data_IF_748972385442
#
_entry.id   IF_748972385442
#
_cell.length_a   1.000
_cell.length_b   1.000
_cell.length_c   1.000
_cell.angle_alpha   90.00
_cell.angle_beta   90.00
_cell.angle_gamma   90.00
#
_symmetry.space_group_name_H-M   'P 1'
#
loop_
_entity.id
_entity.type
_entity.pdbx_description
1 polymer ?
#
# COMPACT_ATOMS: atom_id res chain seq x y z
N UNK A 1 1.13 -1.45 14.12
CA UNK A 1 2.44 -1.73 13.35
C UNK A 1 2.99 -0.53 13.35
N UNK A 2 2.50 0.15 12.23
CA UNK A 2 3.51 2.11 13.07
C UNK A 2 3.40 2.38 14.42
N UNK A 3 2.74 2.21 15.53
CA UNK A 3 2.99 2.25 16.82
C UNK A 3 4.05 1.78 17.79
N UNK A 4 4.99 0.49 17.06
CA UNK A 4 5.69 -0.04 16.86
C UNK A 4 7.15 0.61 16.33
N UNK A 5 6.62 1.17 14.64
CA UNK A 5 7.81 1.64 13.97
C UNK A 5 7.95 3.64 15.00
N UNK A 6 6.60 3.89 15.76
CA UNK A 6 7.04 5.15 16.60
C UNK A 6 8.12 5.11 17.79
N UNK A 7 7.26 3.52 18.99
CA UNK A 7 8.42 3.52 19.57
C UNK A 7 9.88 3.69 19.52
N UNK A 8 10.10 2.88 18.16
CA UNK A 8 11.65 2.82 17.51
C UNK A 8 11.58 3.94 16.56
N UNK A 9 11.43 5.16 16.41
CA UNK A 9 11.53 6.52 15.36
C UNK A 9 12.99 6.14 14.91
N UNK A 10 13.84 6.57 15.72
CA UNK A 10 15.48 6.71 15.37
C UNK A 10 15.79 5.88 14.48
N UNK A 11 15.21 4.40 15.02
CA UNK A 11 15.78 3.62 14.62
C UNK A 11 15.63 3.65 12.98
N UNK A 12 14.26 3.42 13.08
CA UNK A 12 13.70 3.53 11.62
C UNK A 12 14.19 4.41 10.52
N UNK A 13 13.90 5.76 11.29
CA UNK A 13 14.50 6.73 10.21
C UNK A 13 16.29 6.51 9.77
N UNK A 14 16.94 6.48 10.77
CA UNK A 14 18.17 6.01 10.38
C UNK A 14 18.15 4.84 9.50
N UNK A 15 17.30 3.57 9.74
CA UNK A 15 17.58 2.68 8.49
C UNK A 15 17.12 3.08 7.45
N UNK A 16 15.99 3.83 6.96
CA UNK A 16 15.39 4.01 6.00
C UNK A 16 15.93 5.99 5.33
N UNK A 17 16.71 6.59 5.87
CA UNK A 17 16.93 7.69 5.27
C UNK A 17 18.18 7.72 4.97
N UNK A 18 18.83 6.88 6.09
CA UNK A 18 20.92 7.31 5.85
C UNK A 18 20.93 6.19 4.24
N UNK A 19 20.56 5.48 4.19
CA UNK A 19 20.98 4.50 2.99
C UNK A 19 20.35 5.49 1.32
N UNK A 20 21.35 6.28 1.01
CA UNK A 20 21.35 7.39 -0.28
C UNK A 20 20.63 6.84 -1.65
N UNK A 21 19.64 5.62 -1.80
CA UNK A 21 18.94 5.41 -2.50
C UNK A 21 17.47 4.63 -2.48
N UNK A 22 16.51 4.80 -3.31
CA UNK A 22 15.34 4.08 -3.18
C UNK A 22 15.25 2.48 -3.36
N UNK A 23 16.20 2.20 -3.86
CA UNK A 23 16.51 0.58 -4.59
C UNK A 23 16.88 -0.28 -3.49
N UNK A 24 18.03 0.59 -2.28
CA UNK A 24 18.13 0.00 -1.21
C UNK A 24 17.42 -0.03 0.02
N UNK A 25 16.48 0.94 0.19
CA UNK A 25 15.70 0.96 0.93
C UNK A 25 14.24 -0.20 0.36
N UNK A 26 14.46 -0.57 -0.82
CA UNK A 26 13.14 -1.50 -1.04
C UNK A 26 14.03 -2.82 -1.23
N UNK A 27 14.93 -2.92 -0.78
CA UNK A 27 15.90 -4.21 -0.45
C UNK A 27 15.74 -4.67 1.03
N UNK A 28 16.02 -3.43 1.58
CA UNK A 28 15.59 -3.96 3.02
C UNK A 28 14.17 -4.28 3.63
N UNK A 29 13.06 -3.51 2.68
CA UNK A 29 11.90 -3.91 3.10
C UNK A 29 11.67 -4.94 1.94
N UNK A 30 12.34 -5.83 1.47
CA UNK A 30 11.57 -7.01 0.99
C UNK A 30 11.36 -8.16 1.62
N UNK A 31 11.58 -8.64 2.94
CA UNK A 31 10.95 -9.23 3.76
C UNK A 31 9.38 -8.62 4.24
N UNK A 32 8.98 -7.64 4.49
CA UNK A 32 8.17 -6.97 4.94
C UNK A 32 7.13 -6.71 3.88
N UNK A 33 7.93 -6.57 2.31
CA UNK A 33 6.89 -6.95 1.16
C UNK A 33 6.27 -8.03 1.19
N UNK A 34 6.74 -9.06 1.37
CA UNK A 34 6.51 -10.22 1.10
C UNK A 34 5.18 -11.00 2.47
N UNK A 35 5.64 -10.26 3.58
CA UNK A 35 4.75 -10.55 4.45
C UNK A 35 3.01 -9.84 4.07
N UNK A 36 3.09 -8.42 4.10
CA UNK A 36 1.95 -7.92 3.77
C UNK A 36 1.44 -8.07 2.73
N UNK A 37 2.39 -8.39 1.27
CA UNK A 37 1.61 -8.87 -0.23
C UNK A 37 0.79 -10.31 0.48
N UNK A 38 1.48 -11.16 0.99
CA UNK A 38 0.69 -12.62 2.10
C UNK A 38 -0.41 -12.19 2.34
N UNK A 39 -0.93 -11.46 3.55
CA UNK A 39 -1.57 -10.58 4.35
C UNK A 39 -2.50 -9.93 3.50
N UNK A 40 -2.69 -9.50 2.71
CA UNK A 40 -3.68 -9.17 1.70
C UNK A 40 -4.15 -9.91 0.67
N UNK A 41 -3.69 -10.69 -0.06
CA UNK A 41 -3.63 -12.07 -0.56
C UNK A 41 -4.87 -12.92 0.06
N UNK A 42 -4.60 -13.40 1.37
CA UNK A 42 -5.18 -13.98 2.34
C UNK A 42 -7.19 -13.35 2.44
N UNK A 43 -6.56 -11.82 2.90
CA UNK A 43 -7.81 -11.13 2.92
C UNK A 43 -8.92 -11.39 1.94
N UNK A 44 -8.37 -10.99 0.82
CA UNK A 44 -8.81 -11.05 -0.54
C UNK A 44 -9.65 -12.17 -1.02
N UNK A 45 -8.97 -13.14 -1.09
CA UNK A 45 -9.24 -14.81 -1.23
C UNK A 45 -10.52 -15.12 -0.52
N UNK A 46 -10.05 -14.98 1.29
CA UNK A 46 -11.12 -14.59 1.91
C UNK A 46 -12.97 -13.95 1.73
N UNK A 47 -12.80 -12.53 1.10
CA UNK A 47 -13.36 -11.94 0.82
C UNK A 47 -13.76 -12.79 -0.82
N UNK A 48 -13.49 -13.26 -1.58
CA UNK A 48 -13.82 -13.83 -2.57
C UNK A 48 -14.49 -14.72 -2.73
N UNK A 49 -14.24 -15.59 -1.22
CA UNK A 49 -15.00 -17.07 -0.78
C UNK A 49 -16.34 -17.29 -1.16
N UNK A 50 -17.22 -15.99 -1.25
CA UNK A 50 -18.76 -16.12 -1.08
C UNK A 50 -19.54 -15.90 -2.36
N UNK A 51 -18.47 -15.39 -3.08
CA UNK A 51 -18.06 -14.62 -4.67
C UNK A 51 -18.30 -15.75 -5.33
N UNK A 52 -20.03 -16.08 -6.01
CA UNK A 52 -20.34 -17.21 -6.89
C UNK A 52 -19.52 -17.06 -8.60
N UNK A 53 -19.59 -15.34 -8.78
CA UNK A 53 -19.66 -15.16 -10.56
C UNK A 53 -18.30 -14.10 -10.32
N UNK A 54 -17.76 -15.01 -11.36
CA UNK A 54 -16.03 -14.61 -11.66
C UNK A 54 -15.90 -13.09 -11.54
N UNK A 55 -16.86 -13.07 -12.21
CA UNK A 55 -16.57 -10.79 -12.55
C UNK A 55 -16.67 -10.25 -10.93
N UNK A 56 -17.33 -10.90 -9.97
CA UNK A 56 -17.39 -9.87 -8.80
C UNK A 56 -16.24 -10.05 -7.82
N UNK A 57 -15.37 -11.40 -8.41
CA UNK A 57 -14.00 -11.36 -7.44
C UNK A 57 -12.79 -10.78 -7.67
N UNK A 58 -12.41 -9.67 -6.59
CA UNK A 58 -11.14 -9.22 -6.75
C UNK A 58 -10.11 -10.00 -7.29
N UNK A 59 -8.95 -9.36 -8.41
CA UNK A 59 -7.76 -9.87 -8.57
C UNK A 59 -7.03 -9.91 -7.38
N UNK A 60 -6.31 -11.48 -6.81
CA UNK A 60 -5.22 -11.20 -5.58
C UNK A 60 -4.33 -10.62 -5.87
N UNK A 61 -3.63 -10.55 -6.83
CA UNK A 61 -2.70 -9.95 -7.18
C UNK A 61 -2.26 -8.42 -7.33
N UNK A 62 -3.14 -8.33 -7.93
CA UNK A 62 -4.00 -6.90 -8.38
C UNK A 62 -3.64 -6.11 -6.82
N UNK A 63 -4.74 -6.73 -5.60
CA UNK A 63 -5.16 -6.35 -4.14
C UNK A 63 -4.06 -6.10 -3.52
N UNK A 64 -2.96 -7.01 -3.72
CA UNK A 64 -1.52 -7.32 -3.09
C UNK A 64 -0.78 -6.25 -3.50
N UNK A 65 -0.72 -6.00 -4.40
CA UNK A 65 0.44 -4.91 -5.16
C UNK A 65 -0.14 -3.67 -4.87
N UNK A 66 -1.21 -3.59 -4.78
CA UNK A 66 -2.15 -2.05 -4.18
C UNK A 66 -2.21 -1.92 -2.71
N UNK A 67 -2.31 -2.70 -1.61
CA UNK A 67 -1.78 -2.93 -0.40
C UNK A 67 -0.68 -2.87 -0.28
N UNK A 68 0.32 -3.22 -1.16
CA UNK A 68 1.93 -3.03 -0.81
C UNK A 68 2.31 -1.55 -1.34
N UNK A 69 1.66 -0.72 -2.20
CA UNK A 69 1.59 0.73 -3.00
C UNK A 69 0.92 1.42 -1.48
N UNK A 70 -0.08 1.32 -1.13
CA UNK A 70 -0.22 1.99 0.21
C UNK A 70 0.29 2.08 1.39
N UNK A 71 0.75 0.62 1.92
CA UNK A 71 1.66 0.98 2.78
C UNK A 71 2.85 1.61 2.99
N UNK A 72 3.65 2.24 1.75
CA UNK A 72 4.82 2.25 1.28
C UNK A 72 4.37 4.12 1.55
N UNK A 73 3.11 4.69 0.93
CA UNK A 73 2.87 5.71 1.01
C UNK A 73 2.57 5.84 2.40
N UNK A 74 1.36 5.19 2.91
CA UNK A 74 1.69 6.06 4.70
C UNK A 74 2.99 5.38 5.07
N UNK A 75 3.94 4.74 4.92
CA UNK A 75 5.32 4.48 5.66
C UNK A 75 6.12 6.13 5.24
N UNK A 76 5.92 6.28 4.38
CA UNK A 76 6.29 7.72 3.70
C UNK A 76 5.92 8.87 4.39
N UNK A 77 4.43 8.75 4.51
CA UNK A 77 4.09 9.66 4.96
C UNK A 77 4.23 9.79 6.61
N UNK A 78 4.37 9.02 7.39
CA UNK A 78 4.67 8.43 8.79
C UNK A 78 6.37 9.03 9.04
N UNK A 79 7.05 8.78 7.81
CA UNK A 79 8.46 9.34 8.22
C UNK A 79 8.40 10.97 8.29
N UNK A 80 7.51 11.28 7.49
CA UNK A 80 7.80 13.08 8.08
C UNK A 80 6.73 13.52 8.72
N UNK A 81 5.88 13.05 9.31
CA UNK A 81 4.86 13.10 10.16
C UNK A 81 5.63 13.54 11.59
N UNK A 82 5.05 14.96 11.80
CA UNK A 82 5.39 15.71 12.97
C UNK A 82 4.77 16.03 14.46
N UNK A 83 2.88 15.57 14.05
CA UNK A 83 2.11 15.71 14.52
C UNK A 83 2.50 15.55 16.22
N UNK A 84 1.73 15.95 17.11
CA UNK A 84 1.84 15.13 18.49
C UNK A 84 1.10 13.64 18.30
N UNK A 85 1.82 12.89 19.04
CA UNK A 85 1.03 11.39 18.66
C UNK A 85 0.82 10.65 17.35
N UNK A 86 1.70 11.48 16.81
CA UNK A 86 1.45 11.03 15.01
C UNK A 86 0.26 11.21 13.95
N UNK A 87 -0.90 11.88 15.14
CA UNK A 87 -2.14 11.80 14.50
C UNK A 87 -2.50 12.03 13.30
N UNK A 88 -2.29 12.82 12.41
CA UNK A 88 -2.15 12.88 11.01
C UNK A 88 -1.70 11.25 10.29
N UNK A 89 -0.52 10.90 10.50
CA UNK A 89 -0.63 9.65 10.12
C UNK A 89 -1.67 8.60 10.47
N UNK A 90 -2.41 8.51 11.17
CA UNK A 90 -3.63 8.03 11.66
C UNK A 90 -4.88 8.77 10.78
N UNK A 91 -4.55 9.56 10.66
CA UNK A 91 -5.70 10.60 9.60
C UNK A 91 -5.50 10.33 7.80
N UNK A 92 -4.12 10.16 7.66
CA UNK A 92 -3.50 9.44 6.64
C UNK A 92 -4.03 7.51 6.32
N UNK A 93 -4.02 7.09 7.13
CA UNK A 93 -4.58 5.79 7.34
C UNK A 93 -5.75 5.51 7.35
N UNK A 94 -7.21 6.20 7.72
CA UNK A 94 -8.10 6.30 7.61
C UNK A 94 -8.60 6.82 6.21
N UNK A 95 -8.15 7.71 6.15
CA UNK A 95 -8.55 8.68 4.42
C UNK A 95 -8.36 7.78 3.25
N UNK A 96 -7.30 7.06 3.30
CA UNK A 96 -6.41 6.26 2.44
C UNK A 96 -7.19 5.00 2.43
N UNK A 97 -7.45 4.26 3.04
CA UNK A 97 -7.98 3.33 3.14
C UNK A 97 -9.55 3.64 2.87
N UNK A 98 -10.27 4.22 3.64
CA UNK A 98 -11.57 4.52 3.02
C UNK A 98 -11.80 4.93 1.46
N UNK A 99 -10.75 5.85 1.36
CA UNK A 99 -10.86 6.45 -0.51
C UNK A 99 -10.48 5.03 -1.12
N UNK A 100 -9.41 4.16 -1.19
CA UNK A 100 -9.08 3.27 -1.66
C UNK A 100 -10.19 2.32 -1.96
N UNK A 101 -11.29 1.70 -0.48
CA UNK A 101 -12.20 0.47 -0.79
C UNK A 101 -13.27 1.40 -1.56
N UNK A 102 -14.28 3.00 -1.23
CA UNK A 102 -14.51 3.34 -2.34
C UNK A 102 -14.51 3.44 -4.04
N UNK A 103 -13.24 3.73 -4.11
CA UNK A 103 -12.97 3.62 -5.69
C UNK A 103 -13.55 1.70 -6.04
N UNK A 104 -12.54 0.97 -5.13
CA UNK A 104 -12.46 -0.40 -5.52
C UNK A 104 -13.98 -0.94 -5.81
N UNK A 105 -15.26 -0.63 -4.81
CA UNK A 105 -16.55 -0.54 -4.77
C UNK A 105 -17.22 0.04 -5.83
N UNK A 106 -16.49 1.37 -6.12
CA UNK A 106 -17.67 2.21 -7.40
C UNK A 106 -17.15 2.22 -8.76
N UNK A 107 -15.17 1.72 -9.13
CA UNK A 107 -14.49 1.48 -10.20
C UNK A 107 -14.60 0.56 -10.65
N UNK A 108 -14.99 -0.16 -11.96
CA UNK A 108 -14.21 -1.41 -12.53
C UNK A 108 -12.55 -0.84 -12.20
N UNK A 109 -12.45 -2.16 -11.51
CA UNK A 109 -10.71 -2.09 -11.62
C UNK A 109 -9.77 -2.25 -12.72
N UNK A 110 -10.42 -2.46 -13.81
CA UNK A 110 -10.10 -2.95 -15.61
C UNK A 110 -10.06 -1.57 -15.63
N UNK A 111 -10.58 -0.54 -15.95
CA UNK A 111 -10.26 1.07 -16.09
C UNK A 111 -9.13 1.80 -15.59
N UNK A 112 -8.65 1.24 -14.39
CA UNK A 112 -7.84 1.77 -13.66
C UNK A 112 -6.69 1.15 -14.16
N UNK A 113 -6.45 -0.19 -14.89
CA UNK A 113 -5.37 -0.50 -15.00
C UNK A 113 -5.19 0.01 -16.20
N UNK A 114 -6.02 0.18 -17.38
CA UNK A 114 -6.12 0.98 -18.23
C UNK A 114 -5.82 1.77 -19.06
N UNK A 115 -5.80 3.13 -17.63
CA UNK A 115 -5.74 4.20 -17.71
C UNK A 115 -3.80 3.97 -17.51
N UNK A 116 -3.55 3.37 -16.72
CA UNK A 116 -2.15 3.30 -16.61
C UNK A 116 -1.33 2.57 -17.08
N UNK A 117 -1.93 1.71 -18.20
CA UNK A 117 -1.18 1.17 -19.63
C UNK A 117 -1.30 2.40 -20.37
N UNK A 118 -2.29 3.73 -20.46
CA UNK A 118 -2.22 4.69 -21.49
C UNK A 118 -1.20 5.72 -20.69
N UNK A 119 -1.21 5.99 -19.54
CA UNK A 119 0.10 6.52 -18.83
C UNK A 119 1.37 6.23 -19.33
N UNK A 120 1.78 4.96 -19.11
CA UNK A 120 2.84 4.04 -19.59
C UNK A 120 3.64 4.36 -21.07
N UNK A 121 2.49 4.28 -21.72
CA UNK A 121 2.71 4.12 -23.01
C UNK A 121 2.86 6.31 -23.39
N UNK A 122 2.08 6.89 -23.36
CA UNK A 122 2.36 8.37 -23.37
C UNK A 122 3.70 8.84 -22.44
N UNK A 123 4.37 8.52 -21.47
CA UNK A 123 5.52 8.37 -20.50
C UNK A 123 6.68 8.02 -21.07
N UNK A 124 6.91 6.50 -21.80
CA UNK A 124 7.63 5.40 -22.17
C UNK A 124 7.72 4.87 -22.86
N UNK A 125 6.67 5.14 -23.99
CA UNK A 125 6.71 4.83 -25.30
C UNK A 125 6.75 6.02 -26.27
#
# INVERSE_FOLDING_TARGET
FFEMLTLNRSYVLFALQEHTGALKNMEQLKGLRKHIKAFATDLIEDGNADKNLKITKHNPRLFSEGAWLQFLFVLKFWMDDNSPGFEKTDIAIEKSITTIFDIFDNTPLENIIDFGKFLYKETFA
#
